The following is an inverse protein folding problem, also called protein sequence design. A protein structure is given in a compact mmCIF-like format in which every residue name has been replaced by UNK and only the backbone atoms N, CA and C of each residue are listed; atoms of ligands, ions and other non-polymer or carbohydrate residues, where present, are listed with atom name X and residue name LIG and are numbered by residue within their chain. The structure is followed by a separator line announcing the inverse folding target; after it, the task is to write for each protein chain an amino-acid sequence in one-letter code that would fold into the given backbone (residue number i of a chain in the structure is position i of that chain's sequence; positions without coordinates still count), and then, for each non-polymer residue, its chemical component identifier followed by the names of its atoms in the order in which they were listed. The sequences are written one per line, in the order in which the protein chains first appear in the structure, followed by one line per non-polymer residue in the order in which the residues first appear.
data_IF_136982138939
#
_entry.id   IF_136982138939
#
_cell.length_a   1.000
_cell.length_b   1.000
_cell.length_c   1.000
_cell.angle_alpha   90.00
_cell.angle_beta   90.00
_cell.angle_gamma   90.00
#
_symmetry.space_group_name_H-M   'P 1'
#
loop_
_entity.id
_entity.type
_entity.pdbx_description
1 polymer ?
#
# COMPACT_ATOMS: atom_id res chain seq x y z
N UNK A 1 2.15 -20.23 -1.62
CA UNK A 1 1.31 -19.34 -1.22
C UNK A 1 1.36 -18.13 0.13
N UNK A 2 1.45 -17.13 -0.99
CA UNK A 2 1.92 -16.15 0.33
C UNK A 2 0.94 -16.22 1.31
N UNK A 3 1.17 -16.41 2.65
CA UNK A 3 0.24 -15.87 3.64
C UNK A 3 -0.01 -14.00 3.47
N UNK A 4 -1.24 -13.61 3.62
CA UNK A 4 -2.26 -12.83 3.30
C UNK A 4 -1.60 -11.61 4.93
N UNK A 5 -1.09 -10.56 4.32
CA UNK A 5 -0.60 -9.57 5.67
C UNK A 5 -1.94 -9.47 6.48
N UNK A 6 -1.50 -9.79 7.95
CA UNK A 6 -2.27 -9.66 9.28
C UNK A 6 -2.73 -8.37 8.94
N UNK A 7 -4.03 -7.94 8.86
CA UNK A 7 -4.20 -6.91 9.32
C UNK A 7 -4.21 -6.49 10.90
N UNK A 8 -4.77 -4.59 10.54
CA UNK A 8 -4.34 -3.62 12.12
C UNK A 8 -2.67 -3.44 11.82
N UNK A 9 -2.35 -2.65 13.18
CA UNK A 9 -0.91 -2.00 13.50
C UNK A 9 0.06 -3.56 13.76
N UNK A 10 1.01 -3.09 13.27
CA UNK A 10 2.41 -3.42 14.06
C UNK A 10 3.33 -3.77 12.64
N UNK A 11 4.25 -4.23 12.77
CA UNK A 11 5.68 -4.41 12.11
C UNK A 11 5.14 -6.27 11.61
N UNK A 12 5.80 -6.48 10.29
CA UNK A 12 5.77 -7.91 9.57
C UNK A 12 6.49 -8.75 10.46
N UNK A 13 5.69 -10.07 10.51
CA UNK A 13 5.73 -11.46 11.20
C UNK A 13 7.35 -11.63 11.31
N UNK A 14 7.94 -12.15 12.46
CA UNK A 14 9.33 -12.33 12.50
C UNK A 14 9.10 -14.52 12.32
N UNK A 15 9.53 -14.84 11.61
CA UNK A 15 9.79 -16.15 10.80
C UNK A 15 10.91 -17.20 11.18
N UNK A 16 11.93 -16.61 10.89
CA UNK A 16 13.31 -16.68 11.33
C UNK A 16 14.36 -16.10 12.30
N UNK A 17 15.07 -16.61 13.22
CA UNK A 17 16.21 -16.13 13.91
C UNK A 17 16.88 -14.78 12.98
N UNK A 18 17.04 -15.23 11.80
CA UNK A 18 18.35 -14.01 10.96
C UNK A 18 17.86 -13.24 10.30
N UNK A 19 15.78 -12.82 10.14
CA UNK A 19 15.39 -12.01 9.65
C UNK A 19 15.68 -10.37 9.57
N UNK A 20 15.60 -9.83 8.90
CA UNK A 20 16.02 -7.98 8.49
C UNK A 20 14.52 -7.59 9.13
N UNK A 21 14.61 -6.97 9.83
CA UNK A 21 13.57 -6.58 10.11
C UNK A 21 12.85 -5.22 9.70
N UNK A 22 12.01 -4.44 9.35
CA UNK A 22 12.14 -3.18 8.71
C UNK A 22 11.58 -1.95 9.85
N UNK A 23 12.97 -0.98 9.54
CA UNK A 23 12.48 0.38 10.77
C UNK A 23 11.16 1.27 10.72
N UNK A 24 10.25 0.75 10.18
CA UNK A 24 8.52 0.80 9.79
C UNK A 24 8.01 0.62 10.46
N UNK A 25 6.93 0.85 11.22
CA UNK A 25 5.85 0.11 11.41
C UNK A 25 4.47 0.69 10.60
N UNK A 26 3.66 -0.35 10.70
CA UNK A 26 2.58 -0.41 9.66
C UNK A 26 1.33 -0.42 10.29
N UNK A 27 0.21 0.57 9.94
CA UNK A 27 -1.64 0.22 9.70
C UNK A 27 -1.84 -0.47 8.60
N UNK A 28 -2.09 -2.16 8.49
CA UNK A 28 -2.79 -2.26 7.21
C UNK A 28 -4.60 -2.90 7.36
N UNK A 29 -5.09 -2.11 6.33
CA UNK A 29 -6.13 -2.43 6.63
C UNK A 29 -7.22 -2.74 5.06
N UNK A 30 -7.87 -3.71 5.27
CA UNK A 30 -8.79 -4.13 4.42
C UNK A 30 -9.71 -2.84 3.74
N UNK A 31 -10.11 -1.92 2.75
CA UNK A 31 -11.31 -1.08 2.75
C UNK A 31 -11.79 -1.24 1.59
N UNK A 32 -11.72 -2.63 0.78
CA UNK A 32 -12.76 -2.69 -0.09
C UNK A 32 -12.68 -4.52 -0.46
N UNK A 33 -13.83 -5.05 -0.36
CA UNK A 33 -15.40 -4.70 -0.64
C UNK A 33 -15.71 -4.16 1.22
N UNK A 34 -16.48 -4.02 1.26
CA UNK A 34 -17.24 -2.98 2.72
C UNK A 34 -17.55 -4.25 3.64
N UNK A 35 -17.91 -5.34 2.80
CA UNK A 35 -18.69 -6.52 3.46
C UNK A 35 -17.26 -7.14 4.37
N UNK A 36 -16.29 -6.48 3.96
CA UNK A 36 -15.04 -7.83 3.92
C UNK A 36 -14.28 -6.74 5.73
N UNK A 37 -14.58 -5.83 5.71
CA UNK A 37 -13.94 -4.51 6.44
C UNK A 37 -14.07 -4.80 8.15
N UNK A 38 -12.78 -5.49 8.38
CA UNK A 38 -13.04 -5.99 9.84
C UNK A 38 -12.78 -4.43 10.91
N UNK A 39 -13.70 -4.06 11.09
CA UNK A 39 -13.62 -2.36 11.61
C UNK A 39 -12.67 -2.56 13.63
N UNK A 40 -12.54 -3.68 13.87
CA UNK A 40 -11.83 -3.71 15.04
C UNK A 40 -10.51 -3.41 14.88
N UNK A 41 -9.70 -3.29 14.10
CA UNK A 41 -8.70 -2.92 13.70
C UNK A 41 -8.61 -1.24 13.23
N UNK A 42 -9.45 -1.20 12.99
CA UNK A 42 -9.70 0.94 12.31
C UNK A 42 -9.73 1.47 14.04
N UNK A 43 -8.46 2.38 13.82
CA UNK A 43 -8.64 3.45 14.51
C UNK A 43 -9.81 4.23 15.28
N UNK A 44 -10.13 4.21 16.54
CA UNK A 44 -11.48 4.84 16.82
C UNK A 44 -11.19 6.20 17.89
N UNK A 45 -9.98 6.79 18.26
CA UNK A 45 -9.43 8.20 18.58
C UNK A 45 -9.58 8.91 17.84
N UNK A 46 -9.88 9.00 16.41
CA UNK A 46 -9.82 10.21 15.66
C UNK A 46 -11.14 10.22 15.31
N UNK A 47 -12.10 10.93 15.56
CA UNK A 47 -13.50 10.69 14.96
C UNK A 47 -13.87 10.82 13.65
N UNK A 48 -12.97 11.17 12.79
CA UNK A 48 -13.52 11.26 11.47
C UNK A 48 -12.64 10.01 10.61
N UNK A 49 -11.57 9.80 11.36
CA UNK A 49 -10.75 8.81 10.88
C UNK A 49 -11.45 7.47 9.30
N UNK A 50 -12.57 6.90 9.97
CA UNK A 50 -13.20 6.07 9.20
C UNK A 50 -14.02 6.51 7.83
N UNK A 51 -14.42 7.65 8.27
CA UNK A 51 -15.32 8.32 6.85
C UNK A 51 -14.52 9.28 5.80
N UNK A 52 -13.34 9.83 6.68
CA UNK A 52 -11.92 10.23 5.50
C UNK A 52 -11.60 8.73 5.05
N UNK A 53 -11.15 7.81 5.30
CA UNK A 53 -10.54 6.73 4.95
C UNK A 53 -11.80 6.28 3.65
N UNK A 54 -12.94 6.04 3.76
CA UNK A 54 -13.87 5.70 3.60
C UNK A 54 -14.35 6.79 1.99
N UNK A 55 -13.97 7.83 2.07
CA UNK A 55 -14.59 8.67 0.68
C UNK A 55 -13.13 9.04 0.32
N UNK A 56 -11.86 8.12 0.83
CA UNK A 56 -10.62 8.26 0.35
C UNK A 56 -10.51 6.94 -0.92
N UNK A 57 -11.39 6.04 -0.41
CA UNK A 57 -11.09 4.96 -0.98
C UNK A 57 -12.00 4.75 -2.07
N UNK A 58 -13.26 5.52 -1.90
CA UNK A 58 -14.60 6.03 -3.21
C UNK A 58 -13.89 7.03 -3.74
N UNK A 59 -12.88 7.82 -3.80
CA UNK A 59 -12.40 8.63 -4.92
C UNK A 59 -10.97 7.40 -5.88
N UNK A 60 -9.97 6.92 -4.97
CA UNK A 60 -9.48 6.42 -5.31
C UNK A 60 -9.84 5.34 -6.46
N UNK A 61 -10.87 4.64 -6.18
CA UNK A 61 -12.07 3.71 -7.47
C UNK A 61 -12.22 4.00 -8.24
N UNK A 62 -12.89 5.80 -8.17
CA UNK A 62 -12.96 6.25 -9.66
C UNK A 62 -11.34 6.04 -10.36
N UNK A 63 -10.63 6.70 -9.59
CA UNK A 63 -9.52 7.20 -10.43
C UNK A 63 -8.70 5.73 -10.70
N UNK A 64 -8.97 4.73 -10.19
CA UNK A 64 -8.05 3.56 -10.71
C UNK A 64 -9.11 3.24 -11.81
N UNK A 65 -10.63 2.75 -11.72
CA UNK A 65 -11.18 2.83 -13.05
C UNK A 65 -11.16 3.47 -14.36
N UNK A 66 -10.79 5.03 -13.89
CA UNK A 66 -10.67 5.89 -15.47
C UNK A 66 -9.08 5.53 -15.77
N UNK A 67 -8.54 5.34 -15.00
CA UNK A 67 -6.54 4.45 -15.49
C UNK A 67 -6.76 3.34 -16.18
N UNK A 68 -7.39 2.35 -15.37
CA UNK A 68 -7.45 0.72 -16.20
C UNK A 68 -8.58 1.22 -17.44
N UNK A 69 -9.73 2.20 -17.73
CA UNK A 69 -10.31 2.36 -19.16
C UNK A 69 -8.98 2.75 -20.15
N UNK A 70 -8.22 4.06 -19.65
CA UNK A 70 -7.25 4.52 -20.47
C UNK A 70 -6.27 3.70 -20.87
N UNK A 71 -6.09 2.86 -19.78
CA UNK A 71 -5.20 1.35 -20.56
C UNK A 71 -5.39 0.32 -21.43
N UNK A 72 -6.60 0.32 -21.45
CA UNK A 72 -7.31 -0.68 -21.92
C UNK A 72 -7.50 -0.33 -23.40
N UNK A 73 -7.77 1.20 -23.54
CA UNK A 73 -8.13 1.97 -24.34
C UNK A 73 -6.56 1.52 -25.49
N UNK A 74 -5.50 2.26 -24.59
CA UNK A 74 -4.20 2.56 -25.30
C UNK A 74 -3.71 0.47 -25.85
N UNK A 75 -4.39 -0.41 -25.49
CA UNK A 75 -3.61 -1.64 -25.59
C UNK A 75 -4.94 -2.20 -26.45
N UNK A 76 -5.52 -0.86 -26.88
CA UNK A 76 -6.91 -1.26 -27.93
C UNK A 76 -7.95 -2.70 -27.50
N UNK A 77 -7.89 -2.66 -26.39
CA UNK A 77 -8.68 -3.68 -25.45
C UNK A 77 -10.14 -2.97 -25.80
N UNK A 78 -11.55 -3.63 -25.18
CA UNK A 78 -12.72 -3.41 -24.65
C UNK A 78 -12.87 -2.48 -23.37
N UNK A 79 -13.10 -1.17 -23.94
CA UNK A 79 -13.06 -0.08 -22.29
C UNK A 79 -13.09 -0.86 -21.32
N UNK A 80 -13.93 -1.47 -20.60
CA UNK A 80 -14.46 -1.92 -19.35
C UNK A 80 -13.32 -3.16 -19.05
N UNK A 81 -12.87 -4.14 -19.90
CA UNK A 81 -12.62 -5.21 -19.75
C UNK A 81 -11.31 -5.23 -18.42
N UNK A 82 -10.66 -4.25 -18.41
CA UNK A 82 -9.69 -4.46 -17.60
C UNK A 82 -10.01 -4.35 -16.49
N UNK A 83 -11.65 -3.32 -15.90
CA UNK A 83 -12.50 -2.45 -14.94
C UNK A 83 -12.93 -4.43 -14.09
N UNK A 84 -13.49 -4.93 -15.27
CA UNK A 84 -14.80 -6.03 -15.22
C UNK A 84 -13.55 -7.05 -14.86
N UNK A 85 -12.36 -7.55 -14.71
CA UNK A 85 -11.85 -8.48 -14.09
C UNK A 85 -11.35 -8.12 -12.62
N UNK A 86 -12.12 -7.20 -12.14
CA UNK A 86 -11.58 -6.47 -11.01
C UNK A 86 -13.41 -7.12 -10.12
N UNK A 87 -13.95 -6.93 -10.96
CA UNK A 87 -15.64 -7.50 -10.21
C UNK A 87 -16.17 -6.60 -9.19
N UNK A 88 -16.24 -5.62 -8.93
CA UNK A 88 -16.30 -5.11 -7.78
C UNK A 88 -15.95 -5.91 -6.41
N UNK A 89 -15.49 -6.68 -6.64
CA UNK A 89 -14.92 -7.47 -5.27
C UNK A 89 -13.23 -7.76 -5.02
N UNK A 90 -12.56 -7.10 -6.17
CA UNK A 90 -11.33 -7.24 -5.61
C UNK A 90 -10.78 -6.44 -4.42
N UNK A 91 -10.23 -7.01 -3.74
CA UNK A 91 -10.14 -6.86 -2.27
C UNK A 91 -8.73 -5.14 -2.64
N UNK A 92 -9.21 -4.49 -1.86
CA UNK A 92 -8.20 -3.50 -1.86
C UNK A 92 -7.82 -2.86 -0.35
N UNK A 93 -6.50 -2.66 -0.33
CA UNK A 93 -6.28 -2.32 0.83
C UNK A 93 -5.52 -1.16 1.20
N UNK A 94 -5.58 0.17 2.43
CA UNK A 94 -4.82 0.47 2.65
C UNK A 94 -3.84 0.64 3.76
N UNK A 95 -2.71 0.69 2.92
CA UNK A 95 -1.10 0.81 3.95
C UNK A 95 -0.53 2.10 4.53
N UNK A 96 -1.03 2.23 5.61
CA UNK A 96 -0.04 3.65 6.96
C UNK A 96 1.48 2.68 6.64
N UNK A 97 1.93 3.61 6.56
CA UNK A 97 3.57 3.18 7.28
C UNK A 97 3.96 4.63 8.16
N UNK A 98 4.63 4.28 8.64
CA UNK A 98 5.12 5.32 10.20
C UNK A 98 6.84 4.50 10.21
N UNK A 99 7.64 5.66 9.84
CA UNK A 99 9.20 5.03 9.71
C UNK A 99 9.54 6.63 11.21
N UNK A 100 9.59 6.08 11.94
CA UNK A 100 10.08 6.48 13.22
C UNK A 100 12.05 7.05 12.57
N UNK A 101 11.83 8.28 13.68
CA UNK A 101 13.36 8.63 13.52
C UNK A 101 14.33 7.71 13.98
N UNK A 102 15.60 7.37 13.31
CA UNK A 102 16.63 6.32 13.19
C UNK A 102 17.95 6.85 13.73
N UNK A 103 18.75 6.61 14.94
CA UNK A 103 19.57 7.37 15.18
C UNK A 103 21.22 6.77 14.12
N UNK A 104 20.60 5.56 13.42
CA UNK A 104 21.77 4.83 12.92
C UNK A 104 21.09 4.32 11.33
N UNK A 105 20.39 5.56 10.43
CA UNK A 105 19.96 5.45 9.40
C UNK A 105 20.90 4.62 8.38
N UNK A 106 22.16 4.65 8.60
CA UNK A 106 22.48 3.79 7.38
C UNK A 106 22.47 2.46 8.00
N UNK A 107 22.45 1.56 8.95
CA UNK A 107 21.71 0.55 9.07
C UNK A 107 20.83 -0.38 8.77
N UNK A 108 19.86 0.40 8.59
CA UNK A 108 18.22 0.13 8.84
C UNK A 108 17.51 0.48 7.06
N UNK A 109 16.17 -0.01 7.09
CA UNK A 109 15.86 -0.14 6.04
C UNK A 109 14.44 0.61 6.68
N UNK A 110 13.91 1.04 5.73
CA UNK A 110 12.55 1.86 6.13
C UNK A 110 11.14 0.28 5.27
N UNK A 111 11.44 0.23 4.21
CA UNK A 111 11.18 -0.91 3.46
C UNK A 111 12.02 -1.30 2.61
N UNK A 112 12.26 -3.02 2.68
CA UNK A 112 13.31 -3.48 1.79
C UNK A 112 12.43 -3.13 0.18
N UNK A 113 13.43 -3.25 -0.70
CA UNK A 113 13.65 -3.29 -2.25
C UNK A 113 12.69 -4.50 -2.29
N UNK A 114 11.49 -4.50 -3.43
CA UNK A 114 10.20 -5.06 -3.74
C UNK A 114 9.87 -4.69 -5.12
N UNK A 115 8.58 -5.67 -5.29
CA UNK A 115 7.73 -4.98 -6.48
C UNK A 115 6.55 -4.93 -5.76
N UNK A 116 5.76 -3.81 -5.67
CA UNK A 116 4.16 -4.34 -5.11
C UNK A 116 3.46 -5.38 -6.20
N UNK A 117 2.35 -6.50 -5.80
CA UNK A 117 1.93 -7.46 -5.69
C UNK A 117 0.58 -7.14 -6.52
N UNK A 118 0.12 -5.78 -6.17
CA UNK A 118 -1.17 -5.10 -6.45
C UNK A 118 -0.75 -4.72 -7.87
N UNK A 119 -2.16 -4.94 -8.32
CA UNK A 119 -1.74 -4.59 -10.17
C UNK A 119 -2.19 -2.88 -10.23
N UNK A 120 -2.84 -2.15 -9.28
CA UNK A 120 -2.50 -1.11 -8.94
C UNK A 120 -2.23 -0.52 -7.47
N UNK A 121 -1.35 -0.02 -7.42
CA UNK A 121 -1.07 0.93 -6.11
C UNK A 121 -0.88 2.48 -6.65
N UNK A 122 -0.92 3.46 -5.47
CA UNK A 122 -1.05 4.82 -5.61
C UNK A 122 -0.36 5.19 -3.93
N UNK A 123 0.22 6.23 -4.06
CA UNK A 123 1.10 6.42 -2.76
C UNK A 123 0.78 8.02 -2.62
N UNK A 124 0.79 8.36 -1.36
CA UNK A 124 0.86 9.85 -1.29
C UNK A 124 1.58 9.96 0.38
N UNK A 125 2.39 10.53 -0.35
CA UNK A 125 3.84 10.84 1.08
C UNK A 125 3.47 12.14 1.67
N UNK A 126 4.29 11.83 3.58
CA UNK A 126 4.43 12.99 3.82
C UNK A 126 4.86 14.61 3.29
N UNK A 127 4.64 15.56 4.01
CA UNK A 127 5.35 16.93 3.39
C UNK A 127 6.98 16.95 3.99
N UNK A 128 7.19 16.47 5.41
CA UNK A 128 8.08 16.65 6.04
C UNK A 128 9.52 15.51 5.59
N UNK A 129 8.98 15.15 5.29
CA UNK A 129 10.45 13.42 5.03
C UNK A 129 9.64 12.83 3.34
N UNK A 130 10.44 12.99 2.43
CA UNK A 130 10.63 12.79 1.09
C UNK A 130 11.31 11.53 0.87
N UNK A 131 11.26 10.12 0.98
CA UNK A 131 12.11 9.40 0.60
C UNK A 131 11.54 8.09 -0.02
N UNK A 132 11.07 8.05 -1.26
CA UNK A 132 11.20 7.14 -2.34
C UNK A 132 12.34 6.90 -3.28
N UNK A 133 12.66 6.09 -4.03
CA UNK A 133 13.50 6.19 -4.79
C UNK A 133 13.07 4.48 -5.97
N UNK A 134 13.01 4.77 -7.02
CA UNK A 134 12.71 3.93 -8.15
C UNK A 134 13.93 4.11 -9.34
N UNK A 135 13.81 2.74 -8.97
CA UNK A 135 14.81 1.76 -10.27
C UNK A 135 14.42 2.41 -11.32
N UNK A 136 14.88 2.65 -12.77
CA UNK A 136 14.77 2.57 -14.18
C UNK A 136 15.18 1.14 -14.69
N UNK A 137 14.07 0.54 -14.91
CA UNK A 137 14.29 -0.34 -16.08
C UNK A 137 13.62 -1.86 -15.48
N UNK A 138 13.30 -2.16 -14.64
CA UNK A 138 12.67 -2.74 -13.94
C UNK A 138 11.43 -2.60 -13.36
N UNK A 139 10.30 -3.67 -14.01
CA UNK A 139 8.77 -3.48 -12.57
C UNK A 139 9.70 -4.28 -11.42
N UNK A 140 10.42 -3.51 -10.97
CA UNK A 140 11.17 -4.12 -9.46
C UNK A 140 11.34 -2.74 -8.99
N UNK A 141 10.84 -2.68 -7.88
CA UNK A 141 11.64 -1.18 -6.74
C UNK A 141 12.28 -1.09 -5.81
N UNK A 142 13.06 -0.99 -5.74
CA UNK A 142 14.52 -0.98 -5.09
C UNK A 142 14.42 0.41 -4.04
N UNK A 143 14.04 0.42 -3.06
CA UNK A 143 14.38 0.95 -1.96
C UNK A 143 15.17 0.78 -1.47
N UNK A 144 16.35 1.72 -0.96
CA UNK A 144 17.78 1.80 -0.32
C UNK A 144 17.40 3.71 0.06
N UNK A 145 17.40 3.80 1.42
CA UNK A 145 17.83 5.12 2.21
C UNK A 145 18.79 5.35 2.97
N UNK A 146 20.04 5.51 3.07
CA UNK A 146 21.17 5.46 3.77
C UNK A 146 20.64 7.50 4.50
N UNK A 147 20.91 7.83 5.81
CA UNK A 147 20.97 8.54 6.44
C UNK A 147 21.17 10.26 5.96
N UNK A 148 20.20 10.96 6.55
CA UNK A 148 21.25 12.17 7.31
C UNK A 148 21.22 12.02 9.04
#
# INVERSE_FOLDING_TARGET
MGTLPVEGYGNDQVRTEDQRLYWSNRLYLIVEPEDDRNLTHWPTHRKCFRDDLHELTLKSKRIRHNILRAIAKLLELDKDCLVNQFNNKAPTYARFNFEPPCPRPDLVLGIKPHSDVQFFSWTKMSQDYKFLEMEPGTMSQLCLITPC
#
